data_IF_134725331683
#
_entry.id   IF_134725331683
#
_cell.length_a   1.000
_cell.length_b   1.000
_cell.length_c   1.000
_cell.angle_alpha   90.00
_cell.angle_beta   90.00
_cell.angle_gamma   90.00
#
_symmetry.space_group_name_H-M   'P 1'
#
loop_
_entity.id
_entity.type
_entity.pdbx_description
1 polymer ?
#
# COMPACT_ATOMS: atom_id res chain seq x y z
N UNK A 1 -2.73 8.51 16.00
CA UNK A 1 -2.47 8.37 14.33
C UNK A 1 -2.24 9.74 13.68
N UNK A 2 -1.34 9.76 12.90
CA UNK A 2 -1.60 11.13 11.74
C UNK A 2 -1.96 11.22 10.79
N UNK A 3 -3.74 11.89 10.65
CA UNK A 3 -4.31 11.24 9.53
C UNK A 3 -3.40 11.75 8.18
N UNK A 4 -2.45 12.52 8.61
CA UNK A 4 -2.01 13.32 7.23
C UNK A 4 -0.70 11.80 6.75
N UNK A 5 -0.15 10.84 7.52
CA UNK A 5 0.25 9.69 7.29
C UNK A 5 -0.60 8.92 6.45
N UNK A 6 -2.11 8.65 6.68
CA UNK A 6 -2.90 7.81 5.87
C UNK A 6 -3.09 8.22 4.88
N UNK A 7 -3.08 9.85 4.63
CA UNK A 7 -3.72 10.73 3.32
C UNK A 7 -2.13 10.37 1.92
N UNK A 8 -1.12 10.39 2.95
CA UNK A 8 0.16 9.77 1.71
C UNK A 8 -0.05 8.18 1.54
N UNK A 9 -0.34 7.72 2.19
CA UNK A 9 -0.76 6.40 1.52
C UNK A 9 -1.47 6.19 0.56
N UNK A 10 -2.87 6.98 0.80
CA UNK A 10 -3.80 6.56 0.22
C UNK A 10 -3.23 6.94 -1.40
N UNK A 11 -2.71 8.04 -1.38
CA UNK A 11 -2.28 9.11 -2.58
C UNK A 11 -1.43 7.65 -3.57
N UNK A 12 -0.56 7.25 -3.08
CA UNK A 12 0.57 6.23 -2.82
C UNK A 12 0.06 5.16 -3.91
N UNK A 13 -1.31 4.65 -3.13
CA UNK A 13 -1.82 3.29 -3.62
C UNK A 13 -2.96 4.05 -4.60
N UNK A 14 -3.62 4.98 -4.72
CA UNK A 14 -4.10 5.31 -6.21
C UNK A 14 -3.26 5.46 -7.07
N UNK A 15 -1.80 6.18 -6.78
CA UNK A 15 -0.98 6.14 -8.23
C UNK A 15 -0.94 4.71 -8.44
N UNK A 16 -0.76 3.95 -7.87
CA UNK A 16 -0.32 2.60 -8.36
C UNK A 16 -1.44 1.58 -8.56
N UNK A 17 -2.31 1.56 -8.63
CA UNK A 17 -3.44 1.92 -9.25
C UNK A 17 -4.13 2.28 -10.52
N UNK A 18 -3.63 3.03 -10.55
CA UNK A 18 -3.67 3.98 -11.87
C UNK A 18 -5.42 4.55 -12.38
N UNK A 19 -5.42 4.79 -13.67
CA UNK A 19 -6.85 4.94 -13.93
C UNK A 19 -7.83 3.49 -14.08
N UNK A 20 -7.56 3.01 -13.89
CA UNK A 20 -8.95 1.90 -14.14
C UNK A 20 -8.62 0.85 -12.42
N UNK A 21 -8.83 1.67 -12.06
CA UNK A 21 -8.51 1.45 -10.48
C UNK A 21 -10.34 1.46 -9.83
N UNK A 22 -10.92 -0.08 -10.36
CA UNK A 22 -12.47 -0.34 -9.70
C UNK A 22 -13.07 0.60 -8.32
N UNK A 23 -14.11 0.91 -8.71
CA UNK A 23 -14.99 1.14 -7.32
C UNK A 23 -14.50 1.34 -5.53
N UNK A 24 -14.71 -0.45 -5.95
CA UNK A 24 -13.83 -1.09 -4.84
C UNK A 24 -12.36 -1.09 -4.18
N UNK A 25 -11.65 -0.77 -5.36
CA UNK A 25 -10.17 -0.33 -4.83
C UNK A 25 -9.79 0.87 -4.26
N UNK A 26 -10.97 1.79 -4.81
CA UNK A 26 -10.62 3.40 -3.93
C UNK A 26 -11.38 3.34 -2.68
N UNK A 27 -11.92 1.98 -2.18
CA UNK A 27 -12.98 2.42 -0.96
C UNK A 27 -11.33 1.97 -0.41
N UNK A 28 -10.78 1.01 -0.21
CA UNK A 28 -9.62 0.23 0.39
C UNK A 28 -8.52 1.23 0.42
N UNK A 29 -8.51 2.40 -0.68
CA UNK A 29 -7.27 2.91 -0.49
C UNK A 29 -7.29 4.35 0.48
N UNK A 30 -8.71 4.99 0.95
CA UNK A 30 -9.19 5.48 1.29
C UNK A 30 -8.26 5.82 3.08
N UNK A 31 -8.04 7.13 2.91
CA UNK A 31 -6.96 7.31 4.10
C UNK A 31 -8.17 6.99 5.82
N UNK A 32 -9.28 7.42 5.35
CA UNK A 32 -10.20 6.93 6.69
C UNK A 32 -10.23 5.40 7.05
N UNK A 33 -10.19 4.68 6.00
CA UNK A 33 -9.93 2.58 6.11
C UNK A 33 -8.74 2.62 6.49
N UNK A 34 -7.30 3.67 6.38
CA UNK A 34 -6.14 2.82 6.59
C UNK A 34 -6.05 3.79 7.88
N UNK A 35 -6.68 4.91 8.49
CA UNK A 35 -7.14 5.23 10.04
C UNK A 35 -7.46 4.47 11.17
N UNK A 36 -8.20 3.62 10.37
CA UNK A 36 -9.21 2.60 11.25
C UNK A 36 -8.06 1.22 11.13
N UNK A 37 -7.26 1.05 10.68
CA UNK A 37 -6.01 -0.16 10.67
C UNK A 37 -6.03 -0.66 9.40
N UNK A 38 -6.57 -0.32 8.44
CA UNK A 38 -6.29 -1.32 7.23
C UNK A 38 -5.32 -0.91 6.35
N UNK A 39 -4.07 -0.17 6.84
CA UNK A 39 -3.05 -0.02 6.10
C UNK A 39 -2.93 -1.26 4.75
N UNK A 40 -2.47 -2.33 5.55
CA UNK A 40 -1.97 -3.42 5.07
C UNK A 40 -2.70 -4.35 3.99
N UNK A 41 -4.46 -4.16 3.92
CA UNK A 41 -5.02 -4.14 3.26
C UNK A 41 -5.27 -3.28 2.08
N UNK A 42 -4.89 -1.91 2.08
CA UNK A 42 -4.60 -0.86 1.10
C UNK A 42 -3.25 -1.33 0.30
N UNK A 43 -2.31 -1.49 1.20
CA UNK A 43 -1.15 -2.28 0.43
C UNK A 43 -1.35 -3.51 -0.33
N UNK A 44 -1.60 -4.69 0.32
CA UNK A 44 -2.09 -5.80 -0.96
C UNK A 44 -3.00 -5.25 -2.24
N UNK A 45 -3.84 -4.33 -1.73
CA UNK A 45 -4.81 -3.97 -3.16
C UNK A 45 -4.16 -3.27 -4.06
N UNK A 46 -2.68 -2.80 -3.77
CA UNK A 46 -1.55 -1.61 -4.60
C UNK A 46 -1.33 -2.74 -5.66
N UNK A 47 -0.61 -3.40 -4.91
CA UNK A 47 0.39 -4.75 -5.59
C UNK A 47 -0.58 -5.75 -6.06
N UNK A 48 -1.35 -5.96 -5.54
CA UNK A 48 -2.26 -7.26 -6.60
C UNK A 48 -2.38 -7.41 -8.13
N UNK A 49 -2.36 -5.75 -8.62
CA UNK A 49 -2.73 -6.39 -10.29
C UNK A 49 -1.08 -6.77 -10.43
N UNK A 50 -0.16 -5.82 -9.90
CA UNK A 50 1.63 -6.29 -10.86
C UNK A 50 1.90 -7.95 -10.26
N UNK A 51 1.65 -8.28 -8.77
CA UNK A 51 1.57 -9.62 -8.62
C UNK A 51 1.43 -10.97 -9.81
N UNK A 52 -0.01 -10.59 -9.77
CA UNK A 52 -0.53 -11.38 -11.20
C UNK A 52 0.25 -11.74 -12.56
N UNK A 53 0.94 -10.43 -12.87
CA UNK A 53 1.49 -10.83 -14.31
C UNK A 53 3.14 -10.73 -14.42
N UNK A 54 3.45 -10.62 -12.44
CA UNK A 54 4.58 -10.56 -12.35
C UNK A 54 5.64 -11.56 -12.78
N UNK A 55 6.74 -11.69 -13.06
CA UNK A 55 8.06 -12.88 -13.45
C UNK A 55 8.45 -13.36 -11.76
N UNK A 56 8.49 -14.59 -11.49
CA UNK A 56 8.72 -14.90 -10.11
C UNK A 56 10.12 -14.24 -9.39
N UNK A 57 10.72 -13.64 -10.18
CA UNK A 57 12.00 -12.06 -9.50
C UNK A 57 10.85 -11.38 -8.52
N UNK A 58 10.23 -10.61 -9.34
CA UNK A 58 9.08 -9.44 -9.46
C UNK A 58 8.31 -9.71 -7.72
N UNK A 59 7.04 -11.33 -8.08
CA UNK A 59 6.77 -11.44 -7.43
C UNK A 59 7.63 -11.78 -5.72
N UNK A 60 8.80 -12.48 -6.02
CA UNK A 60 9.74 -12.22 -4.34
C UNK A 60 9.64 -11.04 -4.17
N UNK A 61 10.24 -9.73 -4.86
CA UNK A 61 10.38 -8.56 -4.29
C UNK A 61 8.69 -7.83 -3.91
N UNK A 62 7.68 -8.13 -4.36
CA UNK A 62 6.54 -7.95 -3.80
C UNK A 62 6.28 -8.18 -2.88
N UNK A 63 6.43 -9.71 -2.39
CA UNK A 63 6.10 -10.42 -1.42
C UNK A 63 6.85 -10.22 -0.32
N UNK A 64 8.31 -10.02 -0.73
CA UNK A 64 9.16 -8.92 0.71
C UNK A 64 8.49 -7.71 1.12
N UNK A 65 8.08 -6.73 -0.40
CA UNK A 65 7.56 -5.78 0.55
C UNK A 65 6.64 -5.88 1.55
N UNK A 66 5.95 -6.76 1.10
CA UNK A 66 4.49 -6.78 2.07
C UNK A 66 4.79 -7.70 3.38
N UNK A 67 5.56 -8.34 3.32
CA UNK A 67 6.36 -8.93 4.68
C UNK A 67 6.77 -7.67 5.82
N UNK A 68 7.22 -6.60 5.23
CA UNK A 68 7.85 -6.27 6.17
C UNK A 68 6.54 -4.80 6.77
N UNK A 69 5.67 -4.96 6.20
CA UNK A 69 4.20 -3.77 6.79
C UNK A 69 3.18 -4.60 6.80
N UNK A 70 3.35 -5.93 7.22
CA UNK A 70 2.38 -6.89 8.08
C UNK A 70 2.01 -6.12 9.45
N UNK A 71 2.75 -5.98 10.31
CA UNK A 71 2.36 -5.11 11.70
C UNK A 71 1.12 -4.22 10.83
N UNK A 72 0.81 -3.67 9.80
CA UNK A 72 -0.37 -2.76 9.09
C UNK A 72 -1.61 -3.47 9.65
N UNK A 73 -1.50 -4.50 9.57
CA UNK A 73 -2.73 -5.47 9.79
C UNK A 73 -3.56 -5.35 11.15
N UNK A 74 -4.15 -4.45 11.59
CA UNK A 74 -5.48 -4.49 12.85
C UNK A 74 -4.53 -3.77 13.94
N UNK A 75 -4.73 -2.42 13.97
CA UNK A 75 -4.60 -1.81 14.78
C UNK A 75 -4.09 0.14 14.84
N UNK A 76 -4.42 0.90 15.67
CA UNK A 76 -3.81 1.98 15.74
C UNK A 76 -2.97 2.21 16.90
N UNK A 77 -1.40 2.06 16.25
CA UNK A 77 -0.40 2.09 17.00
C UNK A 77 -0.20 3.43 17.26
N UNK A 78 0.85 3.93 17.85
CA UNK A 78 1.60 5.79 17.66
C UNK A 78 2.22 5.46 16.77
N UNK A 79 2.93 4.01 16.44
CA UNK A 79 4.48 4.19 15.81
C UNK A 79 3.67 3.82 14.32
N UNK A 80 2.38 3.35 14.31
CA UNK A 80 1.87 3.10 12.96
C UNK A 80 1.96 4.54 11.70
N UNK A 81 2.34 5.81 12.37
CA UNK A 81 2.35 6.79 11.17
C UNK A 81 3.73 6.31 10.83
N UNK A 82 4.82 6.30 11.29
CA UNK A 82 5.77 6.88 10.66
C UNK A 82 6.19 5.72 10.21
N UNK A 83 5.18 4.37 9.84
CA UNK A 83 5.29 3.17 9.17
C UNK A 83 4.67 3.18 7.94
N UNK A 84 3.42 3.60 8.04
CA UNK A 84 2.37 4.50 7.00
C UNK A 84 3.21 5.19 5.94
N UNK A 85 4.03 6.01 6.60
CA UNK A 85 4.72 7.21 5.73
C UNK A 85 6.02 6.51 5.34
N UNK A 86 6.83 5.55 5.74
CA UNK A 86 7.54 4.41 4.67
C UNK A 86 7.18 3.92 4.17
N UNK A 87 5.88 2.99 4.45
CA UNK A 87 5.28 2.31 3.48
C UNK A 87 4.62 3.00 2.26
N UNK A 88 4.34 4.45 2.56
CA UNK A 88 4.03 4.90 1.07
C UNK A 88 4.88 5.36 -0.11
N UNK A 89 6.30 5.82 0.76
CA UNK A 89 7.67 6.13 0.16
C UNK A 89 7.88 4.50 -0.63
N UNK A 90 8.29 3.32 0.16
CA UNK A 90 8.49 2.30 -0.58
C UNK A 90 7.75 1.56 -1.86
N UNK A 91 6.86 1.58 -1.42
CA UNK A 91 5.18 1.78 -2.54
C UNK A 91 5.83 2.14 -4.09
N UNK A 92 5.95 3.39 -3.54
CA UNK A 92 5.98 4.24 -5.34
C UNK A 92 7.28 4.34 -5.67
N UNK A 93 8.13 3.75 -4.96
CA UNK A 93 9.65 2.82 -5.34
C UNK A 93 9.31 2.02 -6.62
N UNK A 94 8.69 0.93 -5.57
CA UNK A 94 8.83 -0.15 -6.14
C UNK A 94 7.59 -0.13 -7.14
N UNK A 95 6.83 0.09 -7.21
CA UNK A 95 5.64 0.48 -8.56
C UNK A 95 6.24 1.48 -9.61
N UNK A 96 7.26 2.23 -9.15
CA UNK A 96 7.92 2.62 -10.42
C UNK A 96 9.02 1.92 -11.08
N UNK A 97 9.81 0.63 -10.36
CA UNK A 97 10.36 -0.26 -10.63
C UNK A 97 9.52 -1.15 -11.27
N UNK A 98 8.82 -1.67 -11.15
CA UNK A 98 7.96 -2.84 -11.98
C UNK A 98 6.89 -2.21 -13.13
N UNK A 99 6.88 -1.23 -13.20
CA UNK A 99 6.53 -0.01 -14.36
C UNK A 99 7.50 0.11 -16.05
N UNK A 100 8.70 -0.68 -15.35
CA UNK A 100 9.99 -0.47 -16.30
C UNK A 100 9.71 -1.57 -17.58
#
# INVERSE_FOLDING_TARGET
MSHQASLELEIAVRMALGKNAGRGALLVASADYIDIGFGFAALTGAVAPYYVNATPEEQTEISEFLQRYTDLNGGRSKDHAELIQQAARELDDLIRKLKR
#
